data_IF_209352809564
#
_entry.id   IF_209352809564
#
_cell.length_a   1.000
_cell.length_b   1.000
_cell.length_c   1.000
_cell.angle_alpha   90.00
_cell.angle_beta   90.00
_cell.angle_gamma   90.00
#
_symmetry.space_group_name_H-M   'P 1'
#
loop_
_entity.id
_entity.type
_entity.pdbx_description
1 polymer ?
#
# COMPACT_ATOMS: atom_id res chain seq x y z
N UNK A 1 -23.54 -28.44 -4.78
CA UNK A 1 -22.48 -27.71 -5.30
C UNK A 1 -22.24 -26.15 -4.59
N UNK A 2 -21.44 -26.17 -3.64
CA UNK A 2 -21.96 -24.61 -2.99
C UNK A 2 -20.64 -23.84 -3.93
N UNK A 3 -20.83 -22.70 -4.95
CA UNK A 3 -20.35 -22.03 -5.93
C UNK A 3 -18.84 -21.43 -4.74
N UNK A 4 -17.76 -22.03 -5.13
CA UNK A 4 -16.52 -21.59 -4.56
C UNK A 4 -15.86 -20.43 -5.11
N UNK A 5 -16.62 -19.68 -5.96
CA UNK A 5 -15.96 -18.72 -6.86
C UNK A 5 -16.83 -17.10 -6.09
N UNK A 6 -18.03 -17.12 -5.44
CA UNK A 6 -18.76 -15.71 -4.67
C UNK A 6 -17.81 -15.43 -3.85
N UNK A 7 -16.62 -15.82 -2.97
CA UNK A 7 -15.85 -15.41 -2.26
C UNK A 7 -14.54 -14.31 -3.30
N UNK A 8 -14.41 -14.99 -3.96
CA UNK A 8 -13.43 -14.28 -4.58
C UNK A 8 -14.00 -12.99 -5.00
N UNK A 9 -15.06 -13.18 -5.49
CA UNK A 9 -16.12 -12.06 -6.90
C UNK A 9 -16.04 -10.57 -5.57
N UNK A 10 -16.60 -11.35 -4.49
CA UNK A 10 -16.76 -9.84 -3.46
C UNK A 10 -15.26 -9.23 -2.82
N UNK A 11 -13.95 -10.27 -2.65
CA UNK A 11 -13.24 -10.05 -1.80
C UNK A 11 -12.52 -8.85 -3.14
N UNK A 12 -12.59 -9.28 -4.75
CA UNK A 12 -11.85 -8.34 -5.37
C UNK A 12 -12.88 -7.10 -6.01
N UNK A 13 -14.17 -6.87 -5.44
CA UNK A 13 -15.09 -5.76 -5.73
C UNK A 13 -14.77 -4.89 -4.36
N UNK A 14 -14.23 -5.40 -3.41
CA UNK A 14 -14.09 -4.71 -2.18
C UNK A 14 -12.94 -4.14 -2.04
N UNK A 15 -11.83 -4.92 -2.97
CA UNK A 15 -10.43 -3.90 -3.27
C UNK A 15 -10.95 -3.02 -4.03
N UNK A 16 -11.25 -3.29 -5.47
CA UNK A 16 -11.95 -2.01 -6.02
C UNK A 16 -12.07 -1.06 -6.02
N UNK A 17 -13.24 -1.21 -4.63
CA UNK A 17 -13.51 -0.48 -3.41
C UNK A 17 -12.35 0.65 -3.03
N UNK A 18 -12.12 -0.05 -1.81
CA UNK A 18 -10.44 0.38 -1.72
C UNK A 18 -9.72 1.17 -2.35
N UNK A 19 -9.26 0.16 -3.34
CA UNK A 19 -8.39 1.27 -4.36
C UNK A 19 -8.91 2.78 -4.77
N UNK A 20 -10.45 2.77 -5.00
CA UNK A 20 -10.51 3.98 -5.50
C UNK A 20 -10.84 4.97 -4.29
N UNK A 21 -10.91 4.59 -2.94
CA UNK A 21 -10.97 5.22 -1.97
C UNK A 21 -9.50 6.15 -1.98
N UNK A 22 -8.85 4.91 -1.87
CA UNK A 22 -7.44 4.90 -1.87
C UNK A 22 -6.72 6.11 -3.00
N UNK A 23 -7.13 6.27 -4.09
CA UNK A 23 -7.29 7.48 -5.37
C UNK A 23 -7.89 8.31 -4.65
N UNK A 24 -8.89 8.68 -4.21
CA UNK A 24 -9.81 9.88 -4.23
C UNK A 24 -9.23 10.69 -2.82
N UNK A 25 -8.61 9.74 -2.06
CA UNK A 25 -7.50 10.66 -0.75
C UNK A 25 -6.45 11.03 -1.26
N UNK A 26 -5.83 10.61 -2.36
CA UNK A 26 -4.60 11.21 -3.10
C UNK A 26 -3.44 10.01 -1.89
N UNK A 27 -3.59 8.90 -1.03
CA UNK A 27 -2.48 7.99 -0.28
C UNK A 27 -1.64 8.24 -1.00
N UNK A 28 -1.38 7.61 -2.71
CA UNK A 28 -0.12 7.29 -3.28
C UNK A 28 -0.12 5.69 -3.33
N UNK A 29 -0.94 4.86 -2.46
CA UNK A 29 -0.56 3.82 -2.49
C UNK A 29 -1.29 2.68 -3.90
N UNK A 30 0.15 2.12 -4.65
CA UNK A 30 -0.22 1.34 -5.69
C UNK A 30 -1.05 0.15 -5.42
N UNK A 31 -1.78 -0.97 -6.08
CA UNK A 31 -2.41 -2.05 -6.08
C UNK A 31 -1.54 -3.14 -5.10
N UNK A 32 -0.61 -3.42 -5.25
CA UNK A 32 0.27 -3.93 -4.65
C UNK A 32 0.59 -3.74 -2.88
N UNK A 33 0.92 -2.52 -3.01
CA UNK A 33 1.43 -1.79 -1.23
C UNK A 33 -0.34 -2.17 -0.84
N UNK A 34 -1.46 -1.22 -1.55
CA UNK A 34 -2.43 -1.45 -0.89
C UNK A 34 -2.84 -3.00 -0.22
N UNK A 35 -2.85 -4.05 -1.33
CA UNK A 35 -3.04 -5.66 -0.70
C UNK A 35 -2.25 -5.84 0.53
N UNK A 36 -1.12 -5.13 0.59
CA UNK A 36 0.16 -5.87 1.77
C UNK A 36 -0.63 -5.31 2.81
N UNK A 37 -0.92 -3.55 2.58
CA UNK A 37 -1.59 -2.78 3.86
C UNK A 37 -3.18 -3.59 4.37
N UNK A 38 -3.96 -4.39 3.70
CA UNK A 38 -4.90 -4.55 3.68
C UNK A 38 -4.77 -6.04 5.01
N UNK A 39 -3.69 -7.09 4.48
CA UNK A 39 -3.48 -8.37 5.10
C UNK A 39 -2.75 -7.82 6.10
N UNK A 40 -2.00 -7.11 6.24
CA UNK A 40 -1.53 -6.58 8.20
C UNK A 40 -2.36 -5.84 8.62
N UNK A 41 -3.37 -4.93 8.01
CA UNK A 41 -4.31 -5.07 9.32
C UNK A 41 -5.48 -6.06 9.56
N UNK A 42 -5.79 -6.85 8.76
CA UNK A 42 -6.50 -8.18 8.71
C UNK A 42 -5.76 -8.97 9.74
N UNK A 43 -4.19 -9.17 9.82
CA UNK A 43 -3.04 -9.53 10.59
C UNK A 43 -3.47 -9.17 12.02
N UNK A 44 -4.26 -7.91 12.05
CA UNK A 44 -4.60 -7.57 13.44
C UNK A 44 -3.19 -6.05 14.04
N UNK A 45 -2.76 -5.47 12.62
CA UNK A 45 -1.73 -4.31 12.62
C UNK A 45 -2.68 -3.52 12.80
N UNK A 46 -2.28 -2.26 13.99
CA UNK A 46 -2.69 -1.23 14.10
C UNK A 46 -2.61 -0.56 12.92
N UNK A 47 -3.59 0.04 12.22
CA UNK A 47 -3.44 1.22 10.56
C UNK A 47 -2.93 2.50 10.71
N UNK A 48 -3.01 2.86 12.17
CA UNK A 48 -2.10 4.09 12.62
C UNK A 48 -0.43 3.85 12.66
N UNK A 49 -0.44 3.38 13.07
CA UNK A 49 1.19 2.77 13.33
C UNK A 49 1.66 2.16 11.86
N UNK A 50 0.99 1.19 11.13
CA UNK A 50 1.03 1.20 9.63
C UNK A 50 1.53 1.97 8.98
N UNK A 51 0.58 3.27 9.05
CA UNK A 51 0.66 4.56 8.15
C UNK A 51 2.08 5.28 8.70
N UNK A 52 2.57 5.42 9.32
CA UNK A 52 4.06 5.83 10.12
C UNK A 52 4.78 5.25 9.68
N UNK A 53 4.69 3.73 9.63
CA UNK A 53 6.32 3.15 9.12
C UNK A 53 6.48 3.15 7.43
N UNK A 54 4.93 3.14 6.77
CA UNK A 54 5.11 3.46 5.32
C UNK A 54 5.63 4.46 4.65
N UNK A 55 5.49 5.82 5.48
CA UNK A 55 5.35 7.52 5.77
C UNK A 55 7.14 7.13 5.60
N UNK A 56 7.90 6.43 6.42
CA UNK A 56 9.29 6.85 7.24
C UNK A 56 10.02 5.92 6.00
N UNK A 57 9.21 4.64 5.91
CA UNK A 57 10.32 3.88 4.56
C UNK A 57 10.15 4.68 3.17
N UNK A 58 9.06 5.32 2.79
CA UNK A 58 9.62 6.04 1.49
C UNK A 58 9.86 7.03 1.69
N UNK A 59 10.26 8.15 2.97
CA UNK A 59 11.30 9.32 3.48
C UNK A 59 12.76 8.59 2.94
N UNK A 60 12.90 7.33 3.88
CA UNK A 60 14.08 6.69 3.67
C UNK A 60 15.13 6.69 2.01
N UNK A 61 13.86 5.67 1.25
CA UNK A 61 14.06 5.87 -0.30
C UNK A 61 14.52 6.42 -0.79
N UNK A 62 13.44 7.96 -0.62
CA UNK A 62 13.54 9.05 -1.40
C UNK A 62 15.42 9.63 -1.18
N UNK A 63 15.72 9.73 0.54
CA UNK A 63 16.91 10.37 1.02
C UNK A 63 17.97 9.55 0.33
N UNK A 64 17.95 8.13 0.15
CA UNK A 64 18.83 7.35 -0.65
C UNK A 64 18.97 7.89 -2.15
N UNK A 65 17.46 7.59 -2.66
CA UNK A 65 18.23 8.59 -4.10
C UNK A 65 18.79 9.59 -4.62
N UNK A 66 18.58 10.81 -3.45
CA UNK A 66 18.76 12.26 -3.29
C UNK A 66 20.70 11.91 -2.97
N UNK A 67 20.77 11.26 -1.77
CA UNK A 67 21.86 10.74 -2.07
C UNK A 67 23.13 10.17 -3.04
N UNK A 68 22.10 8.98 -3.51
CA UNK A 68 22.85 8.73 -4.61
C UNK A 68 22.83 9.68 -6.64
N UNK A 69 22.63 10.64 -6.55
CA UNK A 69 22.46 12.03 -7.28
C UNK A 69 22.78 12.70 -6.76
N UNK A 70 23.95 13.04 -5.80
CA UNK A 70 24.96 14.04 -5.65
C UNK A 70 26.62 13.66 -5.63
N UNK A 71 26.63 12.78 -6.34
CA UNK A 71 27.95 12.61 -7.11
C UNK A 71 28.38 13.52 -7.69
N UNK A 72 29.33 14.96 -7.02
CA UNK A 72 29.69 15.86 -8.36
C UNK A 72 31.45 15.29 -8.53
N UNK A 73 31.40 14.46 -9.32
CA UNK A 73 32.80 13.83 -10.08
C UNK A 73 32.92 13.50 -11.69
N UNK A 74 32.82 14.09 -12.56
CA UNK A 74 33.37 14.30 -13.64
C UNK A 74 33.02 15.97 -14.19
#
# INVERSE_FOLDING_TARGET
MANKLAPIKEAKETFQSLMELSRLLCTGLEPETLAICVRLCEAGVNPEVLAAVVRELRKEVQSMQEQSSSDPTT
#
